data_IF_712950197467
#
_entry.id   IF_712950197467
#
_cell.length_a   1.000
_cell.length_b   1.000
_cell.length_c   1.000
_cell.angle_alpha   90.00
_cell.angle_beta   90.00
_cell.angle_gamma   90.00
#
_symmetry.space_group_name_H-M   'P 1'
#
loop_
_entity.id
_entity.type
_entity.pdbx_description
1 polymer ?
#
# COMPACT_ATOMS: atom_id res chain seq x y z
N UNK A 1 22.37 -11.95 -14.54
CA UNK A 1 22.90 -10.03 -13.63
C UNK A 1 24.32 -10.55 -13.51
N UNK A 2 25.21 -9.47 -13.36
CA UNK A 2 26.41 -9.69 -12.52
C UNK A 2 26.20 -9.93 -11.46
N UNK A 3 26.99 -10.54 -10.62
CA UNK A 3 27.05 -11.20 -9.52
C UNK A 3 27.49 -10.66 -8.24
N UNK A 4 28.70 -10.22 -8.83
CA UNK A 4 29.63 -9.32 -7.95
C UNK A 4 28.86 -7.50 -7.44
N UNK A 5 28.13 -7.67 -8.35
CA UNK A 5 26.91 -6.25 -7.80
C UNK A 5 25.90 -5.96 -7.68
N UNK A 6 25.70 -7.47 -6.40
CA UNK A 6 24.39 -7.93 -5.93
C UNK A 6 24.42 -7.06 -4.72
N UNK A 7 23.67 -6.71 -4.24
CA UNK A 7 23.78 -6.18 -3.20
C UNK A 7 23.06 -6.95 -2.08
N UNK A 8 23.81 -7.18 -0.71
CA UNK A 8 22.74 -7.13 0.59
C UNK A 8 21.73 -6.83 1.20
N UNK A 9 20.96 -7.25 1.65
CA UNK A 9 19.88 -6.74 2.42
C UNK A 9 20.57 -5.27 2.89
N UNK A 10 21.38 -5.35 3.62
CA UNK A 10 22.03 -4.34 4.54
C UNK A 10 22.52 -3.26 3.62
N UNK A 11 22.92 -3.66 2.28
CA UNK A 11 23.54 -2.78 1.48
C UNK A 11 22.50 -2.22 0.83
N UNK A 12 21.51 -2.68 0.76
CA UNK A 12 19.95 -2.51 -0.55
C UNK A 12 19.41 -1.27 0.53
N UNK A 13 19.08 -1.37 2.04
CA UNK A 13 18.45 -0.84 2.84
C UNK A 13 19.40 0.71 3.55
N UNK A 14 20.96 0.63 3.18
CA UNK A 14 21.58 1.64 3.16
C UNK A 14 21.14 2.53 1.74
N UNK A 15 21.18 1.89 0.80
CA UNK A 15 20.87 2.39 -0.71
C UNK A 15 19.58 3.40 -0.33
N UNK A 16 18.44 2.58 -0.14
CA UNK A 16 17.28 3.51 0.41
C UNK A 16 17.37 4.47 1.33
N UNK A 17 17.84 4.45 2.55
CA UNK A 17 18.29 5.21 3.66
C UNK A 17 18.35 7.02 2.37
N UNK A 18 19.50 6.49 1.84
CA UNK A 18 20.36 7.54 0.88
C UNK A 18 18.86 7.98 0.14
N UNK A 19 18.62 7.59 -0.79
CA UNK A 19 17.58 7.95 -1.17
C UNK A 19 16.58 8.97 -0.85
N UNK A 20 15.93 8.42 0.39
CA UNK A 20 15.03 8.92 1.65
C UNK A 20 15.68 10.19 1.94
N UNK A 21 16.73 10.53 1.95
CA UNK A 21 17.88 11.44 2.18
C UNK A 21 17.70 12.32 1.25
N UNK A 22 17.76 12.62 0.13
CA UNK A 22 18.16 13.19 -1.09
C UNK A 22 16.77 13.15 -2.03
N UNK A 23 15.79 12.70 -1.86
CA UNK A 23 14.41 12.96 -2.23
C UNK A 23 13.20 12.65 -1.54
N UNK A 24 12.21 13.31 -1.50
CA UNK A 24 11.09 13.43 -0.99
C UNK A 24 10.60 12.33 -1.16
N UNK A 25 10.91 11.20 -0.80
CA UNK A 25 10.23 9.42 -0.37
C UNK A 25 9.23 9.65 0.82
N UNK A 26 7.88 9.32 0.61
CA UNK A 26 7.11 9.19 1.88
C UNK A 26 6.35 7.71 1.75
N UNK A 27 6.99 7.45 0.88
CA UNK A 27 6.19 5.75 1.28
C UNK A 27 7.45 4.79 -0.19
N UNK A 28 7.41 3.61 0.18
CA UNK A 28 8.31 2.53 -0.17
C UNK A 28 7.63 1.70 -0.07
N UNK A 29 7.41 0.75 -1.41
CA UNK A 29 6.37 -0.50 -1.30
C UNK A 29 7.77 -2.14 -1.77
N UNK A 30 7.57 -2.57 -0.90
CA UNK A 30 8.48 -4.23 -1.47
C UNK A 30 10.04 -3.78 -1.44
N UNK A 31 10.16 -3.41 -0.56
CA UNK A 31 11.71 -2.86 -0.43
C UNK A 31 12.71 -4.35 -0.46
N UNK A 32 12.20 -5.36 0.36
CA UNK A 32 12.99 -6.73 -0.38
C UNK A 32 12.15 -8.02 -0.10
N UNK A 33 12.62 -8.85 -0.75
CA UNK A 33 11.77 -10.13 -0.91
C UNK A 33 10.63 -10.37 -0.11
N UNK A 34 9.85 -11.17 -0.89
CA UNK A 34 9.16 -12.01 0.08
C UNK A 34 9.25 -12.26 1.56
N UNK A 35 9.75 -13.13 1.09
CA UNK A 35 10.48 -13.82 2.50
C UNK A 35 11.49 -13.89 3.24
N UNK A 36 12.27 -12.35 2.97
CA UNK A 36 13.50 -12.16 3.62
C UNK A 36 12.84 -10.91 5.16
N UNK A 37 12.39 -11.67 6.05
CA UNK A 37 11.68 -10.88 7.01
C UNK A 37 12.73 -9.99 7.97
N UNK A 38 13.81 -10.79 8.17
CA UNK A 38 14.62 -10.05 8.98
C UNK A 38 15.28 -8.72 8.13
N UNK A 39 15.54 -8.83 7.02
CA UNK A 39 15.72 -7.46 6.20
C UNK A 39 14.58 -6.05 6.17
N UNK A 40 13.43 -6.78 5.88
CA UNK A 40 12.19 -5.85 6.29
C UNK A 40 11.67 -5.25 7.61
N UNK A 41 11.98 -6.28 8.75
CA UNK A 41 12.10 -5.54 10.26
C UNK A 41 13.54 -4.67 10.13
N UNK A 42 14.72 -4.96 9.75
CA UNK A 42 15.66 -3.95 10.12
C UNK A 42 15.21 -2.82 9.35
N UNK A 43 15.20 -2.36 8.19
CA UNK A 43 14.61 -1.17 7.66
C UNK A 43 13.40 -0.65 7.98
N UNK A 44 12.56 -1.07 8.31
CA UNK A 44 11.11 -0.08 9.49
C UNK A 44 11.54 0.26 9.99
N UNK A 45 12.72 -0.54 11.61
CA UNK A 45 13.09 0.38 12.38
C UNK A 45 14.14 1.71 12.35
N UNK A 46 14.61 2.01 10.75
CA UNK A 46 15.52 3.09 10.09
C UNK A 46 14.66 4.40 9.54
N UNK A 47 13.66 3.89 9.51
CA UNK A 47 12.16 4.98 8.66
C UNK A 47 11.41 5.71 9.11
N UNK A 48 11.12 6.73 9.24
CA UNK A 48 9.77 7.20 9.66
C UNK A 48 8.78 7.83 8.73
N UNK A 49 9.04 6.17 7.04
CA UNK A 49 8.23 6.65 5.75
C UNK A 49 6.83 5.43 5.58
N UNK A 50 6.41 5.94 5.18
CA UNK A 50 5.11 4.12 4.98
C UNK A 50 6.16 3.14 4.20
N UNK A 51 5.92 2.13 4.94
CA UNK A 51 6.83 0.76 4.38
C UNK A 51 5.70 0.29 4.14
N UNK A 52 5.32 -0.21 2.81
CA UNK A 52 3.80 -1.02 2.08
C UNK A 52 4.38 -2.57 1.65
N UNK A 53 3.47 -3.44 2.30
CA UNK A 53 3.45 -4.78 2.12
C UNK A 53 2.75 -5.29 0.99
N UNK A 54 3.23 -5.67 -0.38
CA UNK A 54 2.36 -6.31 -1.19
C UNK A 54 3.10 -7.82 -1.65
N UNK A 55 3.81 -8.11 -2.17
CA UNK A 55 4.29 -9.81 -2.06
C UNK A 55 4.16 -10.52 -0.89
N UNK A 56 4.86 -9.53 0.23
CA UNK A 56 5.61 -10.03 1.52
C UNK A 56 3.89 -10.49 2.13
N UNK A 57 2.66 -9.83 2.14
CA UNK A 57 1.66 -10.35 2.52
C UNK A 57 0.74 -10.91 1.40
N UNK A 58 0.35 -10.04 0.35
CA UNK A 58 -0.37 -10.77 -0.53
C UNK A 58 -1.98 -11.03 -0.29
N UNK A 59 -2.22 -10.13 0.28
CA UNK A 59 -3.97 -9.64 0.97
C UNK A 59 -3.76 -10.92 1.78
N UNK A 60 -3.41 -11.72 2.27
CA UNK A 60 -2.85 -12.90 3.09
C UNK A 60 -3.32 -12.57 4.59
N UNK A 61 -4.43 -13.10 5.27
CA UNK A 61 -5.08 -12.86 7.02
C UNK A 61 -3.45 -12.97 7.70
N UNK A 62 -3.32 -14.39 7.45
CA UNK A 62 -1.45 -15.14 7.93
C UNK A 62 -0.28 -14.54 8.03
N UNK A 63 -0.13 -13.78 6.55
CA UNK A 63 0.98 -13.58 6.54
C UNK A 63 0.83 -11.70 6.77
N UNK A 64 -0.39 -11.12 6.52
CA UNK A 64 -0.17 -9.95 7.37
C UNK A 64 -0.06 -9.93 9.36
N UNK A 65 -0.84 -11.11 9.70
CA UNK A 65 -0.34 -11.83 11.45
C UNK A 65 1.52 -11.48 11.18
N UNK A 66 1.89 -12.16 10.63
CA UNK A 66 3.21 -12.17 10.70
C UNK A 66 3.70 -11.02 10.77
N UNK A 67 3.75 -9.97 9.42
CA UNK A 67 4.08 -9.05 9.54
C UNK A 67 4.24 -7.79 10.43
N UNK A 68 2.86 -7.88 11.43
CA UNK A 68 2.38 -6.94 12.25
C UNK A 68 3.08 -7.74 13.18
N UNK A 69 3.20 -9.02 13.74
CA UNK A 69 4.19 -9.70 14.81
C UNK A 69 5.73 -9.26 14.39
N UNK A 70 6.57 -9.22 13.55
CA UNK A 70 7.66 -8.78 13.00
C UNK A 70 7.96 -7.26 13.33
N UNK A 71 7.09 -6.56 12.94
CA UNK A 71 7.77 -5.46 12.51
C UNK A 71 7.88 -5.06 11.41
N UNK A 72 7.37 -5.91 10.42
CA UNK A 72 8.29 -5.80 8.54
C UNK A 72 7.55 -4.27 8.34
N UNK A 73 6.39 -4.08 8.03
CA UNK A 73 5.79 -2.78 7.48
C UNK A 73 5.01 -1.70 8.05
N UNK A 74 4.13 -1.10 7.45
CA UNK A 74 3.60 -0.43 8.34
C UNK A 74 2.17 0.29 7.69
N UNK A 75 1.78 -0.61 6.34
CA UNK A 75 1.00 -0.49 5.23
C UNK A 75 0.84 -1.64 4.44
N UNK A 76 -0.83 -1.98 4.16
CA UNK A 76 -1.01 -3.29 3.75
C UNK A 76 -1.26 -2.72 1.95
N UNK A 77 -0.65 -3.11 0.66
CA UNK A 77 -1.09 -2.96 -0.68
C UNK A 77 -2.33 -3.91 -0.66
N UNK A 78 -3.32 -3.32 -0.55
CA UNK A 78 -4.19 -4.30 -0.22
C UNK A 78 -4.81 -4.80 -2.24
N UNK A 79 -5.20 -5.61 -2.71
CA UNK A 79 -5.34 -6.08 -3.94
C UNK A 79 -6.63 -7.52 -4.15
N UNK A 80 -8.04 -7.25 -4.24
CA UNK A 80 -8.82 -8.39 -3.93
C UNK A 80 -8.68 -9.36 -4.29
N UNK A 81 -8.31 -9.31 -5.78
CA UNK A 81 -7.79 -10.43 -6.27
C UNK A 81 -6.92 -11.07 -5.98
N UNK A 82 -5.88 -11.70 -5.14
CA UNK A 82 -5.14 -12.34 -4.46
C UNK A 82 -5.66 -12.75 -3.43
N UNK A 83 -6.86 -12.52 -2.65
CA UNK A 83 -7.43 -13.08 -1.42
C UNK A 83 -8.77 -14.29 -2.05
N UNK A 84 -9.34 -13.22 -3.16
CA UNK A 84 -10.60 -13.82 -4.13
C UNK A 84 -11.76 -13.22 -3.86
N UNK A 85 -12.06 -12.59 -2.26
CA UNK A 85 -13.48 -12.44 -2.21
C UNK A 85 -13.16 -10.66 -1.58
N UNK A 86 -14.38 -10.33 -1.49
CA UNK A 86 -14.33 -8.61 -0.48
C UNK A 86 -14.60 -8.77 0.78
N UNK A 87 -14.93 -9.75 1.04
CA UNK A 87 -15.03 -10.01 2.94
C UNK A 87 -13.81 -10.16 3.39
N UNK A 88 -13.29 -11.39 2.45
CA UNK A 88 -11.93 -11.35 2.92
C UNK A 88 -10.81 -10.07 3.24
N UNK A 89 -11.12 -9.17 2.20
CA UNK A 89 -10.19 -8.40 1.42
C UNK A 89 -10.43 -7.20 2.56
N UNK A 90 -12.09 -6.98 3.18
CA UNK A 90 -12.10 -5.87 4.05
C UNK A 90 -11.38 -6.17 6.04
N UNK A 91 -11.98 -7.92 5.69
CA UNK A 91 -11.25 -8.58 7.19
C UNK A 91 -9.76 -7.43 7.01
N UNK A 92 -9.06 -8.39 5.75
CA UNK A 92 -7.42 -7.97 5.91
C UNK A 92 -6.97 -6.27 6.16
N UNK A 93 -8.17 -5.42 5.27
CA UNK A 93 -8.01 -3.88 5.81
C UNK A 93 -8.38 -3.86 7.04
N UNK A 94 -8.80 -3.96 8.04
CA UNK A 94 -9.42 -3.85 9.41
C UNK A 94 -8.43 -4.25 10.33
N UNK A 95 -7.98 -5.93 9.91
CA UNK A 95 -6.97 -6.30 10.58
C UNK A 95 -5.54 -5.40 10.72
N UNK A 96 -5.09 -5.04 9.35
CA UNK A 96 -4.30 -3.68 9.41
C UNK A 96 -4.37 -2.45 10.21
N UNK A 97 -5.64 -2.14 10.14
CA UNK A 97 -6.10 -0.97 10.92
C UNK A 97 -5.81 -1.30 12.36
N UNK A 98 -6.83 -2.13 12.68
CA UNK A 98 -6.00 -2.49 14.18
C UNK A 98 -4.89 -2.62 14.49
N UNK A 99 -3.87 -2.95 13.74
CA UNK A 99 -2.65 -3.09 14.09
C UNK A 99 -2.17 -1.76 14.18
N UNK A 100 -3.00 -0.52 13.64
CA UNK A 100 -2.27 0.98 13.44
C UNK A 100 -1.52 1.09 11.93
N UNK A 101 -1.47 -0.22 10.87
CA UNK A 101 -1.37 0.03 9.64
C UNK A 101 -2.15 0.82 8.85
N UNK A 102 -1.49 1.53 7.84
CA UNK A 102 -2.11 1.93 6.51
C UNK A 102 -2.87 1.27 5.41
N UNK A 103 -3.67 1.31 4.77
CA UNK A 103 -4.02 0.13 3.65
C UNK A 103 -3.81 1.05 2.51
N UNK A 104 -3.24 0.72 0.99
CA UNK A 104 -3.40 1.29 0.11
C UNK A 104 -4.26 -0.11 -0.74
N UNK A 105 -5.10 0.85 -1.01
CA UNK A 105 -6.12 -0.05 -2.29
C UNK A 105 -5.09 0.49 -3.25
N UNK A 106 -5.12 -1.32 -3.91
CA UNK A 106 -4.25 -1.45 -5.35
C UNK A 106 -5.15 -1.91 -6.41
N UNK A 107 -4.85 -1.76 -7.98
CA UNK A 107 -4.98 -1.91 -9.13
C UNK A 107 -3.92 -3.35 -9.29
N UNK A 108 -4.16 -4.01 -10.56
CA UNK A 108 -3.30 -4.79 -11.23
C UNK A 108 -2.79 -4.28 -12.58
N UNK A 109 -1.82 -4.67 -12.55
CA UNK A 109 -1.16 -4.52 -14.23
C UNK A 109 -2.28 -4.60 -15.25
N UNK A 110 -2.75 -5.93 -15.54
CA UNK A 110 -3.91 -5.91 -16.05
C UNK A 110 -5.43 -5.53 -15.73
N UNK A 111 -5.58 -4.52 -15.87
CA UNK A 111 -6.80 -3.93 -15.48
C UNK A 111 -7.86 -3.88 -16.77
N UNK A 112 -8.98 -3.74 -16.02
CA UNK A 112 -10.29 -3.22 -16.65
C UNK A 112 -10.93 -2.07 -16.28
N UNK A 113 -12.10 -1.93 -17.44
CA UNK A 113 -12.90 -0.53 -17.34
C UNK A 113 -13.35 -0.29 -15.45
N UNK A 114 -13.27 -1.73 -15.29
CA UNK A 114 -14.09 -1.25 -13.98
C UNK A 114 -13.51 -0.65 -12.47
N UNK A 115 -14.94 -0.09 -12.32
CA UNK A 115 -14.54 1.23 -11.14
C UNK A 115 -14.34 0.57 -9.72
N UNK A 116 -14.74 -1.16 -9.32
CA UNK A 116 -14.77 -1.23 -8.23
C UNK A 116 -13.93 -1.04 -6.93
N UNK A 117 -12.62 -0.67 -7.67
CA UNK A 117 -11.22 -0.31 -6.35
C UNK A 117 -11.21 1.38 -5.81
N UNK A 118 -12.20 2.16 -6.69
CA UNK A 118 -12.46 3.56 -5.83
C UNK A 118 -13.44 3.76 -5.47
N UNK A 119 -14.54 3.31 -5.42
CA UNK A 119 -15.60 3.12 -4.59
C UNK A 119 -14.73 1.92 -3.15
N UNK A 120 -14.03 0.97 -3.44
CA UNK A 120 -13.93 0.21 -2.12
C UNK A 120 -12.83 1.11 -1.64
N UNK A 121 -11.99 2.10 -1.80
CA UNK A 121 -10.79 2.96 -1.40
C UNK A 121 -11.58 4.11 -1.03
N UNK A 122 -12.39 4.62 -0.70
CA UNK A 122 -13.45 5.38 0.13
C UNK A 122 -14.16 4.69 0.98
N UNK A 123 -15.02 3.26 0.54
CA UNK A 123 -15.49 2.84 1.61
C UNK A 123 -14.91 2.46 2.64
N UNK A 124 -13.95 2.22 2.69
CA UNK A 124 -12.75 1.35 3.48
C UNK A 124 -12.11 2.85 4.34
N UNK A 125 -12.51 4.24 3.97
CA UNK A 125 -11.69 4.81 4.08
C UNK A 125 -10.00 4.94 4.08
N UNK A 126 -9.61 4.38 3.00
CA UNK A 126 -8.30 3.68 2.94
C UNK A 126 -7.34 5.14 3.33
N UNK A 127 -7.55 6.18 2.68
CA UNK A 127 -6.77 7.79 2.11
C UNK A 127 -5.98 7.74 0.82
N UNK A 128 -5.75 6.78 0.84
CA UNK A 128 -4.37 6.36 -0.44
C UNK A 128 -4.56 5.00 -1.18
N UNK A 129 -5.10 5.31 -2.58
CA UNK A 129 -4.88 4.46 -4.17
C UNK A 129 -3.90 4.56 -4.94
N UNK A 130 -2.98 3.46 -5.44
CA UNK A 130 -2.63 3.20 -6.33
C UNK A 130 -2.84 2.47 -7.87
N UNK A 131 -3.66 3.36 -8.88
CA UNK A 131 -4.42 2.88 -9.87
C UNK A 131 -4.00 2.99 -10.95
N UNK A 132 -2.69 3.70 -11.00
CA UNK A 132 -1.84 3.36 -12.51
C UNK A 132 -1.62 5.11 -12.70
N UNK A 133 -0.91 5.41 -14.13
CA UNK A 133 -0.64 6.52 -14.35
C UNK A 133 -2.08 7.38 -15.01
N UNK A 134 -2.13 8.90 -15.19
CA UNK A 134 -3.20 9.52 -15.56
C UNK A 134 -3.27 9.57 -16.61
N UNK A 135 -2.95 8.25 -17.48
CA UNK A 135 -3.12 7.81 -19.00
C UNK A 135 -3.58 6.72 -19.16
N UNK A 136 -3.95 5.74 -20.11
CA UNK A 136 -5.05 4.61 -20.17
C UNK A 136 -6.24 4.47 -19.59
N UNK A 137 -6.96 4.23 -20.27
CA UNK A 137 -8.51 4.15 -19.36
C UNK A 137 -8.95 3.05 -18.46
N UNK A 138 -8.03 1.91 -18.56
CA UNK A 138 -8.24 1.34 -17.42
C UNK A 138 -7.99 1.75 -16.01
N UNK A 139 -6.82 3.07 -15.99
CA UNK A 139 -6.42 3.86 -14.86
C UNK A 139 -7.17 4.73 -15.02
N UNK A 140 -8.08 5.90 -15.74
CA UNK A 140 -8.60 7.00 -15.56
C UNK A 140 -10.23 6.50 -15.59
N UNK A 141 -10.73 5.60 -15.45
CA UNK A 141 -12.03 5.08 -14.71
C UNK A 141 -12.16 5.05 -13.35
N UNK A 142 -10.98 4.69 -12.86
CA UNK A 142 -11.18 4.33 -11.62
C UNK A 142 -10.95 6.20 -10.61
N UNK A 143 -9.84 7.03 -11.58
CA UNK A 143 -9.31 7.92 -11.13
C UNK A 143 -11.00 9.16 -11.52
N UNK A 144 -11.77 9.01 -12.73
CA UNK A 144 -12.55 9.53 -13.11
C UNK A 144 -13.93 9.31 -12.01
N UNK A 145 -14.22 8.10 -11.64
CA UNK A 145 -15.19 7.44 -10.38
C UNK A 145 -14.65 8.31 -9.16
N UNK A 146 -13.49 8.46 -8.34
CA UNK A 146 -13.27 9.17 -7.47
C UNK A 146 -13.33 10.91 -7.49
N UNK A 147 -13.36 11.29 -8.62
CA UNK A 147 -13.83 12.46 -8.93
C UNK A 147 -15.69 12.50 -8.52
N UNK A 148 -16.09 12.14 -9.29
CA UNK A 148 -17.71 11.53 -9.31
C UNK A 148 -18.18 11.63 -7.94
N UNK A 149 -17.56 10.47 -6.90
CA UNK A 149 -17.35 10.04 -5.43
C UNK A 149 -17.28 11.59 -4.84
N UNK A 150 -16.04 12.37 -5.09
CA UNK A 150 -16.11 13.15 -4.26
C UNK A 150 -17.34 14.47 -4.70
N UNK A 151 -17.03 14.23 -5.85
CA UNK A 151 -18.63 15.51 -6.55
C UNK A 151 -20.39 15.07 -5.39
N UNK A 152 -20.51 13.80 -5.42
CA UNK A 152 -21.30 13.16 -4.70
C UNK A 152 -21.32 13.55 -2.94
N UNK A 153 -20.46 13.42 -2.41
CA UNK A 153 -20.25 13.60 -0.87
C UNK A 153 -20.43 14.87 -0.98
N UNK A 154 -19.75 15.56 -1.70
CA UNK A 154 -19.37 17.29 -1.45
C UNK A 154 -18.77 17.53 -0.37
N UNK A 155 -19.73 18.39 0.82
CA UNK A 155 -19.10 18.97 2.19
C UNK A 155 -18.89 17.95 3.00
N UNK A 156 -19.35 16.79 2.60
CA UNK A 156 -19.46 15.48 3.56
C UNK A 156 -17.78 14.46 3.79
N UNK A 157 -17.25 14.68 2.68
CA UNK A 157 -16.17 14.38 2.09
C UNK A 157 -14.61 14.96 2.84
N UNK A 158 -13.39 14.61 3.40
CA UNK A 158 -12.40 14.97 3.68
C UNK A 158 -11.55 14.61 2.58
N UNK A 159 -10.52 15.25 2.38
CA UNK A 159 -8.98 14.78 1.03
C UNK A 159 -8.02 14.24 2.59
N UNK A 160 -8.11 13.27 2.09
CA UNK A 160 -6.88 13.04 3.05
C UNK A 160 -5.76 13.32 3.19
N UNK A 161 -5.28 13.79 2.14
CA UNK A 161 -3.56 14.74 2.35
C UNK A 161 -2.53 14.35 2.84
N UNK A 162 -1.92 15.50 3.70
CA UNK A 162 -0.87 14.93 4.49
C UNK A 162 -1.32 13.41 5.48
N UNK A 163 -2.51 13.16 5.78
CA UNK A 163 -3.03 12.26 6.44
C UNK A 163 -3.42 10.71 5.98
N UNK A 164 -2.93 10.34 4.73
CA UNK A 164 -3.20 9.32 3.80
C UNK A 164 -2.78 8.14 4.66
N UNK A 165 -1.62 7.83 5.10
CA UNK A 165 -1.18 6.70 6.17
C UNK A 165 -2.32 6.48 7.22
N UNK A 166 -3.49 7.33 7.64
CA UNK A 166 -3.99 7.47 9.25
C UNK A 166 -5.44 7.69 9.11
N UNK A 167 -5.78 7.45 7.94
CA UNK A 167 -6.93 8.27 7.05
C UNK A 167 -8.71 7.83 7.66
N UNK A 168 -8.33 6.37 8.41
CA UNK A 168 -9.74 5.85 9.18
C UNK A 168 -9.79 6.25 10.49
N UNK A 169 -8.58 7.71 10.67
CA UNK A 169 -9.19 8.24 11.94
C UNK A 169 -9.35 9.69 12.21
N UNK A 170 -9.77 10.50 10.86
CA UNK A 170 -9.85 11.90 10.77
C UNK A 170 -11.26 11.49 10.10
#
# INVERSE_FOLDING_TARGET
>A
SDASKWLTGQELADLYLQLIKDYPIVSIEDPFAEDDWDAWTHFLAKVDIQIVADDLTVTNPQRIKTAIEKKAASALLLKVNQIGTLSESIEAALDSYAAGWGVMVSHRSGETEDTFIADLAVGLSSGQIKTGAPARSERLAKLNQILRIEQTLGDKAIYAGANFRKSVNI
#
